data_IF_520977670227
#
_entry.id   IF_520977670227
#
_cell.length_a   1.000
_cell.length_b   1.000
_cell.length_c   1.000
_cell.angle_alpha   90.00
_cell.angle_beta   90.00
_cell.angle_gamma   90.00
#
_symmetry.space_group_name_H-M   'P 1'
#
loop_
_entity.id
_entity.type
_entity.pdbx_description
1 polymer ?
#
# COMPACT_ATOMS: atom_id res chain seq x y z
N UNK A 1 11.93 16.63 22.38
CA UNK A 1 11.49 14.93 22.08
C UNK A 1 11.96 14.83 20.60
N UNK A 2 13.26 14.33 20.16
CA UNK A 2 13.54 13.65 18.82
C UNK A 2 12.69 12.67 18.20
N UNK A 3 12.92 13.01 17.09
CA UNK A 3 11.99 12.32 16.33
C UNK A 3 12.89 10.49 16.75
N UNK A 4 13.39 10.28 16.99
CA UNK A 4 14.12 9.03 17.58
C UNK A 4 13.86 8.81 19.00
N UNK A 5 13.15 9.50 19.30
CA UNK A 5 12.33 9.35 20.83
C UNK A 5 11.11 9.43 21.16
N UNK A 6 10.40 9.35 19.85
CA UNK A 6 9.07 9.05 19.33
C UNK A 6 8.49 7.39 18.86
N UNK A 7 7.70 7.20 18.60
CA UNK A 7 7.02 5.75 17.95
C UNK A 7 7.16 5.92 16.32
N UNK A 8 7.18 6.79 16.15
CA UNK A 8 7.46 7.38 14.65
C UNK A 8 7.93 6.43 13.71
N UNK A 9 9.63 6.01 14.22
CA UNK A 9 10.34 4.66 13.86
C UNK A 9 9.88 3.66 13.50
N UNK A 10 8.90 2.84 14.34
CA UNK A 10 8.23 1.95 14.36
C UNK A 10 7.39 1.84 13.26
N UNK A 11 6.27 3.10 13.07
CA UNK A 11 5.49 3.24 11.69
C UNK A 11 6.32 2.82 10.44
N UNK A 12 7.46 4.00 9.84
CA UNK A 12 8.37 3.73 8.93
C UNK A 12 9.14 2.41 9.03
N UNK A 13 9.46 1.80 10.22
CA UNK A 13 9.97 0.06 10.05
C UNK A 13 8.47 -1.01 9.42
N UNK A 14 7.34 -0.48 9.90
CA UNK A 14 6.02 -1.14 9.72
C UNK A 14 5.72 -1.19 7.61
N UNK A 15 6.24 0.06 7.45
CA UNK A 15 6.36 0.53 6.03
C UNK A 15 7.34 -0.65 5.16
N UNK A 16 8.52 -0.39 5.62
CA UNK A 16 9.67 -1.13 5.38
C UNK A 16 8.89 -2.34 5.11
N UNK A 17 8.64 -3.02 6.02
CA UNK A 17 8.43 -4.25 6.60
C UNK A 17 7.13 -4.96 5.28
N UNK A 18 5.82 -3.79 4.79
CA UNK A 18 4.88 -4.35 3.71
C UNK A 18 6.03 -4.06 2.30
N UNK A 19 6.87 -3.36 2.11
CA UNK A 19 7.73 -3.32 0.92
C UNK A 19 8.45 -4.42 0.83
N UNK A 20 8.96 -4.96 1.74
CA UNK A 20 9.95 -5.96 1.70
C UNK A 20 9.70 -7.53 1.59
N UNK A 21 7.98 -7.46 2.22
CA UNK A 21 7.00 -8.44 1.59
C UNK A 21 6.48 -9.25 0.30
N UNK A 22 7.29 -8.13 -0.48
CA UNK A 22 6.27 -7.49 -1.80
C UNK A 22 5.04 -7.93 -1.97
N UNK A 23 3.92 -7.45 -1.21
CA UNK A 23 2.72 -6.99 -0.86
C UNK A 23 2.40 -6.78 -2.67
N UNK A 24 1.27 -7.32 -2.93
CA UNK A 24 0.38 -6.69 -3.96
C UNK A 24 -0.34 -5.40 -3.91
N UNK A 25 0.53 -4.59 -4.89
CA UNK A 25 0.70 -2.82 -4.93
C UNK A 25 -1.06 -2.35 -4.64
N UNK A 26 -1.91 -2.85 -5.15
CA UNK A 26 -3.49 -2.77 -4.53
C UNK A 26 -3.56 -2.88 -2.90
N UNK A 27 -3.16 -4.11 -2.50
CA UNK A 27 -2.98 -4.35 -1.01
C UNK A 27 -2.20 -3.30 -0.28
N UNK A 28 -1.28 -3.08 -0.99
CA UNK A 28 -0.18 -2.13 0.10
C UNK A 28 -0.43 -0.51 0.06
N UNK A 29 -1.35 -0.05 -1.39
CA UNK A 29 -2.48 1.14 -1.58
C UNK A 29 -2.98 0.98 -0.05
N UNK A 30 -4.04 0.15 -0.06
CA UNK A 30 -4.79 0.32 0.88
C UNK A 30 -4.54 0.04 2.32
N UNK A 31 -3.60 -1.20 2.49
CA UNK A 31 -3.07 -1.25 4.27
C UNK A 31 -2.42 0.39 4.41
N UNK A 32 -1.70 1.37 3.43
CA UNK A 32 -1.31 2.60 3.77
C UNK A 32 -2.21 3.57 3.86
N UNK A 33 -3.10 3.60 3.10
CA UNK A 33 -4.26 4.40 3.51
C UNK A 33 -4.77 4.12 4.53
N UNK A 34 -5.30 3.25 5.15
CA UNK A 34 -5.92 2.43 6.61
C UNK A 34 -5.07 2.78 7.64
N UNK A 35 -3.26 2.56 7.48
CA UNK A 35 -2.75 2.77 8.49
C UNK A 35 -2.70 4.77 8.57
N UNK A 36 -2.81 5.54 7.56
CA UNK A 36 -3.22 6.99 7.52
C UNK A 36 -4.32 7.71 8.63
N UNK A 37 -5.80 6.42 7.92
CA UNK A 37 -6.75 7.06 8.34
C UNK A 37 -6.78 6.60 10.40
N UNK A 38 -5.98 5.59 10.53
CA UNK A 38 -5.77 5.34 12.04
C UNK A 38 -4.82 6.41 12.42
N UNK A 39 -3.91 6.85 12.09
CA UNK A 39 -2.92 7.68 12.69
C UNK A 39 -3.77 8.78 12.76
N UNK A 40 -4.52 9.64 12.06
CA UNK A 40 -5.26 10.49 11.87
C UNK A 40 -6.42 10.46 12.74
N UNK A 41 -6.60 9.77 13.57
CA UNK A 41 -7.44 9.53 14.72
C UNK A 41 -7.11 9.72 15.89
N UNK A 42 -5.41 9.65 15.85
CA UNK A 42 -4.74 9.00 17.40
C UNK A 42 -2.86 9.44 16.31
N UNK A 43 -2.88 10.87 16.36
CA UNK A 43 -2.01 11.82 15.96
C UNK A 43 -0.63 11.62 16.92
N UNK A 44 -1.58 11.50 18.65
CA UNK A 44 -0.24 11.69 19.50
C UNK A 44 0.45 10.48 19.67
N UNK A 45 -0.63 9.60 18.82
CA UNK A 45 0.19 7.75 19.93
C UNK A 45 1.25 7.14 18.04
N UNK A 46 1.88 7.09 17.56
CA UNK A 46 2.32 6.30 16.44
C UNK A 46 2.42 5.12 16.71
N UNK A 47 2.97 4.71 18.02
CA UNK A 47 2.98 3.45 18.24
C UNK A 47 1.64 2.51 18.14
N UNK A 48 0.18 3.16 18.71
CA UNK A 48 -1.10 2.69 18.99
C UNK A 48 -1.39 2.08 17.02
N UNK A 49 -0.82 3.57 16.88
CA UNK A 49 -1.79 3.28 15.14
C UNK A 49 -0.86 2.42 14.39
N UNK A 50 0.55 1.86 14.61
CA UNK A 50 1.25 0.90 14.23
C UNK A 50 0.99 -0.50 14.43
N UNK A 51 0.66 -0.60 15.99
CA UNK A 51 0.52 -1.76 16.31
C UNK A 51 -0.92 -2.45 15.67
N UNK A 52 -1.97 -1.19 15.72
CA UNK A 52 -3.36 -1.52 14.83
C UNK A 52 -3.23 -1.90 13.45
N UNK A 53 -2.32 -1.30 13.09
CA UNK A 53 -2.29 -1.39 11.72
C UNK A 53 -1.76 -2.74 11.22
N UNK A 54 -0.89 -3.91 11.83
CA UNK A 54 -0.24 -4.95 11.52
C UNK A 54 -1.67 -5.93 12.10
N UNK A 55 -3.06 -5.40 12.68
CA UNK A 55 -4.12 -6.16 12.39
C UNK A 55 -5.21 -5.93 11.49
N UNK A 56 -5.06 -4.95 10.32
CA UNK A 56 -5.89 -4.56 9.65
C UNK A 56 -6.36 -5.93 8.63
N UNK A 57 -5.23 -6.75 8.03
CA UNK A 57 -5.41 -8.10 7.47
C UNK A 57 -5.14 -8.77 8.26
N UNK A 58 -6.38 -9.46 8.15
CA UNK A 58 -7.00 -11.02 8.37
C UNK A 58 -7.09 -11.86 7.25
N UNK A 59 -6.82 -13.25 7.50
CA UNK A 59 -6.81 -13.93 6.15
C UNK A 59 -8.52 -14.58 6.48
N UNK A 60 -9.67 -14.63 5.75
CA UNK A 60 -10.90 -14.55 5.65
C UNK A 60 -10.98 -15.81 4.89
N UNK A 61 -12.30 -16.81 5.53
CA UNK A 61 -12.63 -18.01 4.64
C UNK A 61 -13.95 -17.75 3.82
N UNK A 62 -13.79 -18.03 2.39
CA UNK A 62 -15.02 -17.84 1.61
C UNK A 62 -16.27 -17.93 2.28
N UNK A 63 -16.52 -18.47 3.05
CA UNK A 63 -18.02 -18.59 3.83
C UNK A 63 -18.35 -17.55 4.91
N UNK A 64 -17.29 -16.75 5.24
CA UNK A 64 -17.43 -15.37 6.23
C UNK A 64 -17.46 -14.68 5.29
N UNK A 65 -17.41 -14.23 4.25
CA UNK A 65 -17.71 -12.91 3.30
C UNK A 65 -18.89 -12.28 3.53
N UNK A 66 -18.91 -11.32 3.67
CA UNK A 66 -20.30 -10.65 3.78
C UNK A 66 -20.42 -8.97 2.81
N UNK A 67 -21.38 -8.60 2.05
CA UNK A 67 -21.67 -7.48 1.49
C UNK A 67 -20.46 -6.30 2.15
N UNK A 68 -20.28 -5.28 1.49
CA UNK A 68 -19.79 -4.62 2.11
C UNK A 68 -18.25 -4.42 3.03
N UNK A 69 -17.66 -5.74 2.72
CA UNK A 69 -16.03 -5.79 2.91
C UNK A 69 -15.46 -5.75 1.52
N UNK A 70 -14.22 -5.25 1.89
CA UNK A 70 -13.13 -4.87 1.16
C UNK A 70 -12.50 -6.38 1.10
N UNK A 71 -12.28 -6.91 -0.29
CA UNK A 71 -11.56 -8.08 -0.51
C UNK A 71 -10.66 -7.63 -1.45
N UNK A 72 -9.05 -9.00 -1.11
CA UNK A 72 -8.62 -8.80 -2.24
C UNK A 72 -8.07 -10.32 -2.51
N UNK A 73 -8.59 -10.44 -4.05
CA UNK A 73 -8.47 -11.88 -4.51
C UNK A 73 -7.60 -11.82 -5.48
N UNK A 74 -6.61 -12.99 -5.95
CA UNK A 74 -5.95 -13.51 -7.10
C UNK A 74 -6.63 -14.39 -7.80
N UNK A 75 -7.30 -14.00 -8.89
CA UNK A 75 -7.28 -14.56 -9.86
C UNK A 75 -7.11 -15.23 -11.50
N UNK A 76 -6.45 -16.19 -11.57
CA UNK A 76 -5.48 -16.52 -12.63
C UNK A 76 -4.01 -15.47 -12.41
N UNK A 77 -3.77 -14.78 -13.39
CA UNK A 77 -2.47 -14.17 -12.97
C UNK A 77 -2.61 -12.79 -12.28
N UNK A 78 -3.88 -12.13 -12.22
CA UNK A 78 -4.58 -11.18 -11.94
C UNK A 78 -4.59 -10.85 -10.62
N UNK A 79 -4.31 -9.48 -9.91
CA UNK A 79 -4.64 -9.54 -8.41
C UNK A 79 -5.95 -8.74 -8.76
N UNK A 80 -7.04 -8.90 -8.17
CA UNK A 80 -8.87 -8.11 -7.90
C UNK A 80 -8.46 -7.22 -6.57
N UNK A 81 -9.00 -6.58 -6.71
CA UNK A 81 -9.19 -5.72 -5.34
C UNK A 81 -11.00 -4.90 -5.63
N UNK A 82 -11.80 -5.42 -4.36
CA UNK A 82 -12.88 -4.41 -4.26
C UNK A 82 -13.97 -4.48 -3.12
N UNK A 83 -14.79 -4.14 -2.96
CA UNK A 83 -15.80 -3.98 -1.97
C UNK A 83 -16.89 -4.87 -2.89
N UNK A 84 -17.11 -5.98 -1.36
CA UNK A 84 -18.35 -7.22 -2.66
C UNK A 84 -19.82 -6.53 -2.02
N UNK A 85 -19.82 -6.36 -3.16
CA UNK A 85 -21.95 -6.10 -3.47
C UNK A 85 -22.42 -6.38 -3.01
N UNK A 86 -22.38 -8.22 -3.52
CA UNK A 86 -23.45 -9.13 -3.44
C UNK A 86 -22.61 -10.38 -3.68
N UNK A 87 -23.19 -11.17 -2.82
CA UNK A 87 -22.51 -12.98 -2.88
C UNK A 87 -23.33 -13.55 -3.33
N UNK A 88 -23.10 -15.61 -4.66
CA UNK A 88 -24.39 -15.88 -4.85
C UNK A 88 -22.96 -16.88 -4.95
N UNK A 89 -24.02 -18.12 -5.17
CA UNK A 89 -23.08 -19.41 -4.67
C UNK A 89 -21.88 -19.47 -5.53
N UNK A 90 -22.15 -19.72 -6.75
CA UNK A 90 -20.72 -19.54 -7.89
C UNK A 90 -19.43 -18.44 -7.67
N UNK A 91 -20.34 -17.08 -6.98
CA UNK A 91 -19.42 -15.96 -7.68
C UNK A 91 -19.40 -14.70 -6.32
N UNK A 92 -18.27 -13.91 -6.47
CA UNK A 92 -18.70 -12.70 -6.07
C UNK A 92 -18.80 -11.52 -6.60
N UNK A 93 -19.82 -10.74 -6.47
CA UNK A 93 -19.59 -9.34 -7.20
C UNK A 93 -19.06 -8.38 -6.57
N UNK A 94 -17.97 -7.33 -7.12
CA UNK A 94 -17.35 -6.71 -6.54
C UNK A 94 -18.13 -4.79 -6.90
N UNK A 95 -18.09 -3.87 -6.61
CA UNK A 95 -17.77 -2.49 -6.79
C UNK A 95 -16.58 -1.65 -6.70
N UNK A 96 -16.37 -0.60 -7.29
CA UNK A 96 -15.16 -0.34 -7.28
C UNK A 96 -14.08 -1.26 -7.53
N UNK A 97 -14.35 -1.67 -8.28
CA UNK A 97 -12.84 -3.27 -8.88
C UNK A 97 -11.88 -2.91 -8.90
N UNK A 98 -10.37 -2.98 -8.67
CA UNK A 98 -9.50 -2.32 -9.31
C UNK A 98 -8.62 -4.09 -9.42
N UNK A 99 -8.25 -3.86 -11.10
CA UNK A 99 -7.42 -4.86 -11.73
C UNK A 99 -5.70 -4.36 -11.90
N UNK A 100 -5.06 -5.99 -11.48
CA UNK A 100 -3.87 -5.69 -11.52
C UNK A 100 -3.40 -6.50 -12.03
N UNK A 101 -2.49 -6.19 -13.56
CA UNK A 101 -2.07 -7.47 -14.43
C UNK A 101 -0.68 -6.70 -13.75
N UNK A 102 0.59 -8.12 -13.89
CA UNK A 102 1.69 -7.87 -13.35
C UNK A 102 2.73 -8.46 -14.36
N UNK A 103 3.62 -7.99 -15.33
CA UNK A 103 3.97 -8.02 -16.68
C UNK A 103 5.75 -7.94 -16.64
N UNK A 104 6.22 -8.71 -16.97
CA UNK A 104 7.88 -8.57 -16.78
C UNK A 104 8.47 -7.48 -17.78
N UNK A 105 7.88 -7.79 -18.68
CA UNK A 105 8.15 -6.87 -19.80
C UNK A 105 6.62 -6.11 -20.80
N UNK A 106 6.43 -5.09 -21.00
CA UNK A 106 5.37 -4.83 -21.15
C UNK A 106 5.25 -3.26 -22.57
N UNK A 107 5.16 -3.99 -23.92
CA UNK A 107 5.34 -2.58 -24.15
C UNK A 107 4.54 -1.49 -24.68
N UNK A 108 4.67 -0.58 -24.69
CA UNK A 108 3.73 0.89 -24.84
C UNK A 108 3.72 1.59 -26.12
N UNK A 109 2.74 1.67 -27.06
CA UNK A 109 2.78 2.65 -28.00
C UNK A 109 3.29 3.58 -27.75
N UNK A 110 4.02 4.71 -27.75
CA UNK A 110 4.30 6.10 -27.91
C UNK A 110 3.12 7.05 -28.03
N UNK A 111 2.47 6.61 -29.04
CA UNK A 111 0.63 7.27 -29.65
C UNK A 111 -0.25 6.94 -28.60
N UNK A 112 -0.26 5.70 -27.55
CA UNK A 112 -1.20 5.88 -26.64
C UNK A 112 -0.80 6.46 -25.05
N UNK A 113 0.55 7.29 -24.97
CA UNK A 113 0.67 7.19 -23.87
C UNK A 113 0.22 8.86 -24.03
N UNK A 114 -0.43 8.98 -22.81
CA UNK A 114 -1.03 10.57 -22.25
C UNK A 114 -0.59 10.58 -20.35
N UNK A 115 -0.60 11.83 -20.14
CA UNK A 115 -0.47 11.74 -18.75
C UNK A 115 0.81 11.63 -17.92
N UNK A 116 1.69 11.31 -18.85
CA UNK A 116 3.24 10.60 -18.36
C UNK A 116 3.84 11.09 -16.85
N UNK A 117 4.10 10.56 -15.68
CA UNK A 117 4.84 11.29 -14.98
C UNK A 117 6.01 10.17 -14.77
N UNK A 118 6.91 10.98 -14.45
CA UNK A 118 8.30 10.21 -13.48
C UNK A 118 8.58 10.27 -12.06
N UNK A 119 8.84 9.29 -11.49
CA UNK A 119 9.76 9.77 -9.76
C UNK A 119 11.08 10.03 -9.85
N UNK A 120 11.42 10.89 -9.86
CA UNK A 120 12.32 11.49 -9.37
C UNK A 120 13.60 11.28 -8.12
N UNK A 121 14.12 10.23 -8.65
CA UNK A 121 15.09 9.48 -7.51
C UNK A 121 15.95 10.61 -6.73
N UNK A 122 16.58 11.85 -7.50
CA UNK A 122 17.15 12.76 -7.71
C UNK A 122 16.76 14.01 -6.36
N UNK A 123 15.32 13.75 -6.65
CA UNK A 123 14.74 15.56 -6.07
C UNK A 123 15.30 15.63 -4.42
N UNK A 124 15.83 14.99 -3.82
CA UNK A 124 16.53 15.27 -2.31
C UNK A 124 17.52 15.79 -2.20
N UNK A 125 18.40 15.91 -3.45
CA UNK A 125 19.67 16.77 -3.88
C UNK A 125 19.34 18.28 -4.75
N UNK A 126 17.97 18.05 -5.40
CA UNK A 126 17.67 18.93 -6.19
C UNK A 126 17.10 19.95 -4.85
N UNK A 127 16.40 19.59 -4.26
CA UNK A 127 16.05 20.31 -3.54
C UNK A 127 16.27 20.67 -2.55
N UNK A 128 17.67 19.89 -1.89
CA UNK A 128 18.49 20.36 -0.71
C UNK A 128 19.78 20.21 -0.68
N UNK A 129 20.52 21.02 -2.12
CA UNK A 129 21.73 21.01 -2.43
C UNK A 129 22.87 20.89 -1.14
N UNK A 130 22.44 21.71 -0.10
CA UNK A 130 23.70 21.81 0.97
C UNK A 130 23.40 20.73 1.82
N UNK A 131 22.71 19.56 2.12
CA UNK A 131 22.44 18.42 2.63
C UNK A 131 23.45 17.61 2.12
N UNK A 132 24.72 17.65 3.12
CA UNK A 132 25.61 16.54 3.18
C UNK A 132 25.52 14.98 3.72
N UNK A 133 25.00 14.17 2.52
CA UNK A 133 24.84 13.18 3.42
C UNK A 133 25.87 12.24 3.45
N UNK A 134 26.42 11.76 4.39
CA UNK A 134 27.38 11.04 4.83
C UNK A 134 27.29 9.34 4.67
N UNK A 135 26.65 9.40 3.53
CA UNK A 135 26.40 7.55 2.95
C UNK A 135 27.95 7.31 2.52
N UNK A 136 29.28 7.82 2.25
CA UNK A 136 30.54 7.81 1.57
C UNK A 136 31.16 7.36 2.40
N UNK A 137 31.05 7.91 4.07
CA UNK A 137 31.75 7.18 5.04
C UNK A 137 31.79 5.78 5.19
N UNK A 138 32.58 5.44 4.70
CA UNK A 138 32.98 3.91 4.68
C UNK A 138 32.60 3.23 5.94
#
# INVERSE_FOLDING_TARGET
MSFHETDYPALLDYLKELIAANKNPLEFKQLVINMLEIYDQIPVYPGIAAGCSKQLEKPIKVESLAPGQTVFVKVGDDEVSGEIKSISDDAIVLKKAELLSVEENFEIEKKEMSNLRFVDKGILKEMWPSLVFDKDKK
#
